data_IF_377444931641
#
_entry.id   IF_377444931641
#
_cell.length_a   1.000
_cell.length_b   1.000
_cell.length_c   1.000
_cell.angle_alpha   90.00
_cell.angle_beta   90.00
_cell.angle_gamma   90.00
#
_symmetry.space_group_name_H-M   'P 1'
#
loop_
_entity.id
_entity.type
_entity.pdbx_description
1 polymer ?
#
# COMPACT_ATOMS: atom_id res chain seq x y z
N UNK A 1 0.13 0.02 16.36
CA UNK A 1 0.71 1.41 17.10
C UNK A 1 1.25 2.00 18.05
N UNK A 2 2.13 2.32 18.43
CA UNK A 2 2.17 1.90 20.25
C UNK A 2 3.05 3.48 19.87
N UNK A 3 2.49 4.78 21.17
CA UNK A 3 3.18 5.89 21.20
C UNK A 3 3.93 5.77 22.20
N UNK A 4 5.17 7.14 22.54
CA UNK A 4 5.83 7.07 23.23
C UNK A 4 6.46 8.38 23.07
N UNK A 5 7.38 8.73 23.93
CA UNK A 5 8.13 10.03 24.38
C UNK A 5 9.16 10.20 24.28
N UNK A 6 10.22 10.84 23.41
CA UNK A 6 11.48 10.41 23.41
C UNK A 6 11.98 11.21 24.30
N UNK A 7 13.24 10.88 25.75
CA UNK A 7 13.49 11.41 26.82
C UNK A 7 14.64 12.37 26.11
N UNK A 8 15.29 12.35 25.08
CA UNK A 8 16.08 13.58 24.92
C UNK A 8 15.52 15.03 25.22
N UNK A 9 14.25 14.94 24.24
CA UNK A 9 14.00 16.43 24.10
C UNK A 9 12.16 16.10 24.06
N UNK A 10 11.80 15.17 24.53
CA UNK A 10 10.45 15.16 25.39
C UNK A 10 9.05 14.95 23.63
N UNK A 11 10.28 14.90 22.08
CA UNK A 11 8.96 14.93 21.15
C UNK A 11 8.05 13.38 21.25
N UNK A 12 6.95 13.65 21.12
CA UNK A 12 6.16 12.69 21.16
C UNK A 12 6.45 11.41 19.32
N UNK A 13 6.46 10.66 19.77
CA UNK A 13 7.11 9.26 18.81
C UNK A 13 6.00 7.85 18.78
N UNK A 14 6.12 7.71 17.74
CA UNK A 14 5.02 6.31 17.47
C UNK A 14 6.00 5.49 17.02
N UNK A 15 6.05 4.06 17.21
CA UNK A 15 6.80 3.16 17.12
C UNK A 15 6.03 2.41 15.56
N UNK A 16 6.64 2.35 15.16
CA UNK A 16 6.23 1.95 13.67
C UNK A 16 6.98 0.40 13.16
N UNK A 17 6.78 -0.16 12.48
CA UNK A 17 7.80 -1.77 11.75
C UNK A 17 7.16 -1.22 10.02
N UNK A 18 8.38 -0.76 9.68
CA UNK A 18 8.28 0.19 8.83
C UNK A 18 9.66 -0.51 7.81
N UNK A 19 9.74 -1.15 6.08
CA UNK A 19 10.52 -1.34 5.63
C UNK A 19 11.95 -0.16 6.10
N UNK A 20 13.14 -0.11 6.24
CA UNK A 20 14.10 0.58 6.77
C UNK A 20 15.04 1.52 5.66
N UNK A 21 14.74 1.08 4.61
CA UNK A 21 15.32 1.54 3.49
C UNK A 21 14.57 2.64 2.78
N UNK A 22 13.00 2.52 2.40
CA UNK A 22 12.34 3.19 1.80
C UNK A 22 11.89 4.07 2.84
N UNK A 23 12.03 3.29 4.44
CA UNK A 23 11.55 4.56 4.90
C UNK A 23 12.85 5.55 5.40
N UNK A 24 14.03 5.55 5.14
CA UNK A 24 15.49 6.17 4.80
C UNK A 24 15.60 7.14 4.10
N UNK A 25 14.80 6.88 2.27
CA UNK A 25 14.66 7.57 1.90
C UNK A 25 13.92 8.63 1.62
N UNK A 26 12.56 8.20 1.98
CA UNK A 26 11.58 9.25 2.60
C UNK A 26 12.46 10.27 3.44
N UNK A 27 13.24 10.06 4.13
CA UNK A 27 13.80 11.23 5.37
C UNK A 27 14.92 11.76 5.17
N UNK A 28 15.58 11.41 3.74
CA UNK A 28 16.53 11.95 3.15
C UNK A 28 16.27 13.44 2.63
N UNK A 29 17.71 14.40 2.45
CA UNK A 29 17.64 15.68 2.94
C UNK A 29 17.93 15.95 1.14
N UNK A 30 16.99 15.15 0.49
CA UNK A 30 16.55 16.20 -1.02
C UNK A 30 14.40 15.79 -0.71
N UNK A 31 14.36 14.70 -0.14
CA UNK A 31 12.82 14.24 -0.09
C UNK A 31 12.39 14.71 1.18
N UNK A 32 12.36 14.99 2.63
CA UNK A 32 12.10 15.37 3.63
C UNK A 32 11.93 17.21 3.54
N UNK A 33 12.39 17.43 2.69
CA UNK A 33 11.79 18.90 1.85
C UNK A 33 11.10 19.12 1.02
N UNK A 34 11.14 18.18 0.13
CA UNK A 34 9.47 18.12 -1.02
C UNK A 34 8.45 17.97 0.06
N UNK A 35 7.98 19.24 -0.21
CA UNK A 35 6.39 19.67 -0.12
C UNK A 35 5.35 18.83 -0.69
N UNK A 36 5.32 17.39 -1.23
CA UNK A 36 4.64 16.44 -1.87
C UNK A 36 4.98 15.21 -0.93
N UNK A 37 5.60 14.87 -0.06
CA UNK A 37 6.55 14.02 0.61
C UNK A 37 6.07 14.29 2.26
N UNK A 38 5.01 12.82 2.80
CA UNK A 38 4.04 13.30 3.67
C UNK A 38 4.55 12.52 4.73
N UNK A 39 5.64 11.47 4.16
CA UNK A 39 6.48 10.64 5.22
C UNK A 39 6.49 11.40 6.57
N UNK A 40 6.32 10.34 7.68
CA UNK A 40 7.06 11.17 9.11
C UNK A 40 8.28 10.46 8.88
N UNK A 41 9.42 11.61 9.44
CA UNK A 41 10.86 11.60 9.21
C UNK A 41 11.24 10.67 10.27
N UNK A 42 12.23 9.74 10.07
CA UNK A 42 12.85 8.54 10.80
C UNK A 42 13.99 9.69 11.50
N UNK A 43 13.73 9.04 12.83
CA UNK A 43 14.80 10.18 13.57
C UNK A 43 15.76 8.78 14.18
N UNK A 44 15.60 7.67 14.50
CA UNK A 44 16.61 6.92 14.50
C UNK A 44 16.17 5.34 14.16
N UNK A 45 16.60 4.66 14.06
CA UNK A 45 16.79 3.02 13.82
C UNK A 45 17.41 2.06 14.63
N UNK A 46 16.88 1.37 15.58
CA UNK A 46 17.60 0.37 16.40
C UNK A 46 17.60 -0.84 15.08
N UNK A 47 18.62 -1.79 15.53
CA UNK A 47 19.47 -3.47 14.87
C UNK A 47 17.86 -4.01 14.39
N UNK A 48 17.70 -5.13 13.70
CA UNK A 48 17.16 -5.78 12.63
C UNK A 48 15.66 -6.35 13.15
N UNK A 49 14.82 -5.94 13.88
CA UNK A 49 13.35 -6.15 13.88
C UNK A 49 12.76 -4.96 14.45
N UNK A 50 13.36 -3.66 13.28
CA UNK A 50 13.09 -2.59 13.53
C UNK A 50 12.22 -1.99 14.34
N UNK A 51 12.09 -1.09 15.84
CA UNK A 51 11.09 -0.17 16.19
C UNK A 51 11.88 1.37 15.62
N UNK A 52 10.52 1.74 14.85
CA UNK A 52 10.79 3.00 14.10
C UNK A 52 10.47 4.02 15.18
N UNK A 53 11.11 5.38 15.56
CA UNK A 53 10.69 6.19 16.06
C UNK A 53 10.07 7.00 15.28
N UNK A 54 9.26 7.69 14.84
CA UNK A 54 8.69 8.57 14.25
C UNK A 54 7.87 9.77 14.71
N UNK A 55 7.67 11.01 14.21
CA UNK A 55 7.17 12.02 15.32
C UNK A 55 5.71 12.00 15.28
N UNK A 56 4.96 11.45 15.83
CA UNK A 56 3.12 12.13 16.11
C UNK A 56 3.05 13.24 15.71
N UNK A 57 2.90 13.61 14.49
CA UNK A 57 2.60 15.39 14.19
C UNK A 57 1.48 14.76 13.54
N UNK A 58 0.33 14.06 13.10
CA UNK A 58 -0.50 13.92 12.46
C UNK A 58 -1.62 14.88 12.21
N UNK A 59 -1.89 15.47 14.04
CA UNK A 59 -2.52 16.24 13.91
C UNK A 59 -2.45 17.32 14.34
N UNK A 60 -1.04 18.20 13.24
CA UNK A 60 -0.23 19.16 13.32
C UNK A 60 -0.25 20.01 11.87
N UNK A 61 -0.35 20.91 11.49
CA UNK A 61 -0.47 21.55 10.59
C UNK A 61 1.59 21.09 9.41
N UNK A 62 1.75 21.12 8.32
CA UNK A 62 2.98 20.96 7.79
C UNK A 62 4.00 21.70 8.50
N UNK A 63 3.48 22.96 8.59
CA UNK A 63 4.68 23.91 9.45
C UNK A 63 5.15 23.80 10.66
N UNK A 64 4.25 22.67 12.03
CA UNK A 64 4.26 22.20 12.68
C UNK A 64 3.50 23.77 13.94
N UNK A 65 2.97 24.37 13.71
CA UNK A 65 3.20 25.83 14.24
C UNK A 65 1.16 25.52 14.45
N UNK A 66 0.18 24.88 14.07
CA UNK A 66 -0.72 24.70 14.37
C UNK A 66 -1.31 23.27 14.45
N UNK A 67 -2.53 22.99 14.36
CA UNK A 67 -3.73 21.84 14.16
C UNK A 67 -3.71 21.37 13.24
N UNK A 68 -3.73 19.82 12.28
CA UNK A 68 -3.87 19.84 11.13
C UNK A 68 -5.37 19.97 10.79
N UNK A 69 -5.37 20.75 9.31
CA UNK A 69 -6.79 20.49 8.97
C UNK A 69 -7.48 19.32 8.63
N UNK A 70 -7.67 18.37 9.21
CA UNK A 70 -7.90 17.38 8.93
C UNK A 70 -9.82 17.43 7.94
N UNK A 71 -9.74 16.94 6.43
CA UNK A 71 -10.61 16.48 5.61
C UNK A 71 -10.63 14.96 5.75
N UNK A 72 -12.38 14.74 5.51
CA UNK A 72 -12.21 13.40 5.15
C UNK A 72 -12.11 12.93 4.01
N UNK A 73 -11.53 11.64 4.11
CA UNK A 73 -11.21 10.98 2.89
C UNK A 73 -11.73 11.45 1.42
N UNK A 74 -13.29 11.37 1.62
CA UNK A 74 -14.11 11.82 0.41
C UNK A 74 -14.26 13.43 0.11
N UNK A 75 -13.62 13.80 0.97
CA UNK A 75 -13.53 15.73 0.63
C UNK A 75 -12.17 15.85 0.16
N UNK A 76 -11.47 15.08 0.44
CA UNK A 76 -9.71 15.09 -0.15
C UNK A 76 -9.41 13.64 -0.72
N UNK A 77 -9.44 13.16 -2.25
CA UNK A 77 -9.29 12.03 -2.22
C UNK A 77 -7.62 11.96 -1.96
N UNK A 78 -7.08 11.12 -1.49
CA UNK A 78 -5.80 10.60 -1.25
C UNK A 78 -5.21 10.12 -2.84
N UNK A 79 -4.05 10.31 -3.25
CA UNK A 79 -3.05 9.83 -3.83
C UNK A 79 -1.96 8.96 -3.85
N UNK A 80 -2.55 7.54 -4.59
CA UNK A 80 -1.54 6.71 -4.04
C UNK A 80 0.00 6.34 -5.17
N UNK A 81 0.94 6.21 -4.80
CA UNK A 81 2.00 6.11 -5.37
C UNK A 81 2.59 4.42 -5.20
N UNK A 82 3.10 3.80 -5.89
CA UNK A 82 4.04 2.32 -5.73
C UNK A 82 5.32 2.99 -5.48
N UNK A 83 5.83 2.55 -4.06
CA UNK A 83 7.34 2.89 -3.37
C UNK A 83 7.71 0.83 -3.37
N UNK A 84 8.63 1.49 -3.05
CA UNK A 84 9.42 -0.11 -2.96
C UNK A 84 9.84 -0.76 -4.14
N UNK A 85 10.87 0.10 -4.53
CA UNK A 85 10.94 -1.11 -5.97
C UNK A 85 12.82 -1.24 -5.86
N UNK A 86 13.04 -2.23 -4.42
CA UNK A 86 14.31 -2.34 -4.09
C UNK A 86 14.30 -3.50 -4.72
N UNK A 87 13.38 -4.59 -4.82
CA UNK A 87 13.31 -5.84 -5.63
C UNK A 87 13.17 -5.67 -7.06
N UNK A 88 12.74 -5.03 -7.41
CA UNK A 88 12.05 -4.89 -9.00
C UNK A 88 12.87 -4.31 -9.96
N UNK A 89 12.45 -5.34 -11.07
CA UNK A 89 13.92 -5.39 -12.31
C UNK A 89 13.04 -4.61 -13.38
N UNK A 90 13.52 -3.59 -14.17
CA UNK A 90 12.51 -3.60 -15.33
C UNK A 90 13.52 -4.50 -16.69
N UNK A 91 11.92 -4.96 -17.19
CA UNK A 91 12.38 -5.53 -18.63
C UNK A 91 12.36 -4.68 -19.46
N UNK A 92 12.77 -5.27 -20.85
CA UNK A 92 12.79 -4.75 -22.16
C UNK A 92 11.51 -5.08 -22.34
N UNK A 93 10.62 -4.41 -23.46
CA UNK A 93 9.33 -4.43 -24.20
C UNK A 93 9.81 -5.36 -25.12
N UNK A 94 10.72 -5.81 -25.84
CA UNK A 94 11.20 -6.57 -27.52
C UNK A 94 11.05 -7.90 -26.17
N UNK A 95 11.44 -8.10 -24.86
CA UNK A 95 11.23 -9.55 -24.56
C UNK A 95 10.33 -10.42 -24.38
N UNK A 96 10.24 -11.39 -24.78
CA UNK A 96 9.05 -12.81 -24.16
C UNK A 96 8.97 -12.77 -22.77
N UNK A 97 8.69 -12.81 -21.97
CA UNK A 97 7.86 -13.01 -20.59
C UNK A 97 9.15 -13.60 -20.07
N UNK A 98 9.96 -12.39 -18.94
CA UNK A 98 11.52 -12.71 -18.58
C UNK A 98 11.69 -14.15 -17.86
N UNK A 99 11.29 -15.57 -18.07
CA UNK A 99 11.67 -16.05 -17.15
C UNK A 99 13.05 -16.32 -16.74
N UNK A 100 12.85 -15.83 -14.75
CA UNK A 100 13.50 -16.14 -14.68
C UNK A 100 14.30 -16.77 -13.87
N UNK A 101 15.37 -17.31 -13.55
CA UNK A 101 16.51 -18.30 -12.79
C UNK A 101 16.58 -17.44 -11.95
N UNK A 102 15.65 -17.91 -10.69
CA UNK A 102 15.74 -17.90 -9.17
C UNK A 102 16.47 -18.93 -8.75
N UNK A 103 17.77 -18.57 -8.11
CA UNK A 103 18.64 -19.88 -7.97
C UNK A 103 17.87 -21.31 -7.32
N UNK A 104 16.28 -20.92 -6.31
CA UNK A 104 15.90 -21.68 -5.69
C UNK A 104 14.68 -22.30 -6.03
N UNK A 105 14.45 -22.18 -7.70
CA UNK A 105 13.33 -22.31 -8.58
C UNK A 105 13.95 -23.12 -9.63
N UNK A 106 13.78 -24.83 -9.70
CA UNK A 106 14.98 -25.61 -11.11
C UNK A 106 14.03 -25.09 -12.84
N UNK A 107 12.77 -24.51 -12.20
CA UNK A 107 12.34 -23.98 -13.65
C UNK A 107 12.13 -22.50 -13.99
N UNK A 108 12.63 -22.10 -15.37
CA UNK A 108 12.18 -20.93 -15.66
C UNK A 108 10.77 -20.25 -14.97
N UNK A 109 10.70 -19.11 -14.78
CA UNK A 109 9.70 -18.21 -13.94
C UNK A 109 9.03 -16.89 -14.45
N UNK A 110 7.91 -16.97 -15.03
CA UNK A 110 7.37 -15.58 -15.01
C UNK A 110 7.07 -15.00 -13.61
N UNK A 111 7.08 -13.61 -13.57
CA UNK A 111 7.22 -12.90 -12.53
C UNK A 111 5.34 -11.93 -12.35
N UNK A 112 5.16 -11.64 -13.79
CA UNK A 112 4.27 -11.42 -13.75
C UNK A 112 2.65 -11.55 -13.30
N UNK A 113 2.10 -12.87 -13.24
CA UNK A 113 1.40 -13.41 -12.73
C UNK A 113 1.90 -13.59 -11.18
N UNK A 114 2.74 -13.73 -10.48
CA UNK A 114 3.11 -13.51 -8.94
C UNK A 114 2.81 -12.50 -8.52
N UNK A 115 3.20 -11.21 -9.19
CA UNK A 115 2.40 -9.69 -8.74
C UNK A 115 1.33 -9.71 -8.81
N UNK A 116 0.97 -10.19 -9.79
CA UNK A 116 -1.01 -9.93 -9.62
C UNK A 116 -1.49 -10.90 -8.32
N UNK A 117 -1.12 -11.78 -7.97
CA UNK A 117 -1.17 -12.59 -6.97
C UNK A 117 -0.91 -11.94 -5.63
N UNK A 118 0.36 -11.66 -5.54
CA UNK A 118 0.95 -10.33 -4.33
C UNK A 118 0.21 -8.93 -4.06
N UNK A 119 -0.70 -8.56 -5.12
CA UNK A 119 -1.49 -7.69 -5.12
C UNK A 119 -2.74 -7.88 -4.39
N UNK A 120 -3.16 -8.96 -4.89
CA UNK A 120 -4.10 -9.42 -3.94
C UNK A 120 -4.37 -9.96 -2.09
N UNK A 121 -2.94 -10.75 -1.88
CA UNK A 121 -2.68 -11.26 -1.33
C UNK A 121 -1.89 -11.18 0.00
N UNK A 122 -1.52 -9.54 0.02
CA UNK A 122 -0.11 -8.49 0.87
C UNK A 122 -1.79 -7.80 1.62
N UNK A 123 -2.63 -7.15 0.75
CA UNK A 123 -3.96 -7.07 1.21
C UNK A 123 -5.16 -7.46 2.35
N UNK A 124 -5.59 -8.87 1.35
CA UNK A 124 -5.92 -9.70 2.12
C UNK A 124 -5.40 -10.48 3.48
N UNK A 125 -4.46 -10.35 3.79
CA UNK A 125 -3.88 -10.71 4.84
C UNK A 125 -4.08 -9.97 6.15
N UNK A 126 -4.36 -8.35 5.71
CA UNK A 126 -4.22 -7.21 6.48
C UNK A 126 -5.54 -6.25 6.26
N UNK A 127 -6.10 -6.18 5.17
CA UNK A 127 -6.84 -5.00 5.14
C UNK A 127 -7.86 -4.86 3.90
N UNK A 128 -7.92 -5.80 2.82
CA UNK A 128 -9.11 -6.88 1.67
C UNK A 128 -9.28 -7.54 1.48
N UNK A 129 -9.65 -8.48 2.73
CA UNK A 129 -10.70 -9.64 2.57
C UNK A 129 -11.65 -9.20 2.57
N UNK A 130 -11.89 -9.60 0.99
CA UNK A 130 -13.03 -8.86 0.29
C UNK A 130 -14.42 -10.15 0.89
N UNK A 131 -14.25 -10.90 1.72
CA UNK A 131 -15.30 -11.70 2.44
C UNK A 131 -15.56 -11.02 3.64
N UNK A 132 -14.53 -10.13 4.37
CA UNK A 132 -15.40 -9.37 5.89
C UNK A 132 -15.63 -8.22 5.55
N UNK A 133 -15.81 -7.46 4.56
CA UNK A 133 -16.04 -6.79 4.07
C UNK A 133 -17.25 -6.43 3.36
N UNK A 134 -18.22 -5.64 4.02
CA UNK A 134 -19.55 -5.44 3.03
C UNK A 134 -19.72 -4.36 2.14
N UNK A 135 -20.38 -3.95 1.22
CA UNK A 135 -20.29 -3.19 -0.04
C UNK A 135 -19.15 -3.25 -0.92
N UNK A 136 -18.37 -4.01 -1.06
CA UNK A 136 -16.62 -4.99 -2.20
C UNK A 136 -17.07 -5.64 -2.71
N UNK A 137 -18.37 -6.76 -3.04
CA UNK A 137 -18.51 -7.95 -3.67
C UNK A 137 -18.50 -7.79 -5.13
N UNK A 138 -18.52 -6.46 -5.70
CA UNK A 138 -18.70 -6.44 -6.82
C UNK A 138 -17.22 -6.54 -7.60
N UNK A 139 -16.30 -6.66 -6.30
CA UNK A 139 -14.41 -7.05 -6.61
C UNK A 139 -14.25 -8.43 -6.60
N UNK A 140 -15.11 -9.59 -6.15
CA UNK A 140 -15.04 -10.68 -5.71
C UNK A 140 -14.83 -11.67 -7.09
N UNK A 141 -15.43 -11.33 -8.23
CA UNK A 141 -15.02 -11.91 -9.07
C UNK A 141 -13.88 -11.87 -10.00
N UNK A 142 -13.13 -10.49 -9.74
CA UNK A 142 -11.62 -10.57 -10.22
C UNK A 142 -10.65 -10.62 -9.38
N UNK A 143 -11.32 -10.57 -7.52
CA UNK A 143 -10.02 -10.80 -7.06
C UNK A 143 -9.72 -12.22 -6.96
N UNK A 144 -11.12 -13.00 -6.95
CA UNK A 144 -10.47 -14.39 -7.57
C UNK A 144 -10.11 -15.05 -8.89
N UNK A 145 -10.26 -14.79 -9.77
CA UNK A 145 -9.62 -14.51 -11.03
C UNK A 145 -7.70 -14.13 -10.76
N UNK A 146 -7.68 -13.07 -9.89
CA UNK A 146 -6.24 -12.59 -9.53
C UNK A 146 -5.70 -13.28 -8.91
N UNK A 147 -6.51 -14.55 -8.02
CA UNK A 147 -6.25 -15.05 -7.16
C UNK A 147 -5.77 -17.05 -7.33
N UNK A 148 -6.23 -16.73 -9.12
CA UNK A 148 -6.35 -18.30 -9.29
C UNK A 148 -4.93 -19.03 -9.07
N UNK A 149 -4.92 -20.50 -8.35
CA UNK A 149 -3.74 -21.39 -8.18
C UNK A 149 -2.76 -21.66 -8.81
N UNK A 150 -3.48 -21.58 -10.58
CA UNK A 150 -2.28 -21.70 -11.50
C UNK A 150 -2.21 -20.23 -12.45
N UNK A 151 -0.66 -19.97 -11.80
CA UNK A 151 -0.38 -18.74 -12.36
C UNK A 151 -0.47 -17.81 -13.99
N UNK A 152 -1.18 -18.92 -14.96
CA UNK A 152 -1.28 -18.99 -16.44
C UNK A 152 -2.65 -18.67 -16.77
N UNK A 153 -3.67 -19.33 -15.90
CA UNK A 153 -5.22 -19.13 -15.65
C UNK A 153 -5.36 -17.52 -15.46
N UNK A 154 -4.41 -17.06 -14.57
CA UNK A 154 -4.35 -15.55 -13.69
C UNK A 154 -4.44 -14.18 -15.32
N UNK A 155 -5.52 -13.06 -15.03
CA UNK A 155 -5.72 -12.45 -15.91
C UNK A 155 -4.81 -11.53 -15.72
N UNK A 156 -4.25 -11.26 -16.83
CA UNK A 156 -2.82 -10.06 -17.03
C UNK A 156 -2.86 -8.84 -17.07
N UNK A 157 -2.29 -8.01 -16.29
CA UNK A 157 -2.27 -6.27 -16.19
C UNK A 157 -3.40 -5.60 -16.77
N UNK A 158 -3.25 -5.60 -18.18
CA UNK A 158 -4.11 -4.95 -19.11
C UNK A 158 -5.90 -5.65 -18.93
N UNK A 159 -5.67 -7.08 -18.90
CA UNK A 159 -6.99 -7.56 -18.95
C UNK A 159 -7.58 -6.83 -17.12
N UNK A 160 -7.09 -6.92 -16.12
CA UNK A 160 -7.20 -6.73 -14.71
C UNK A 160 -7.67 -4.95 -15.00
N UNK A 161 -7.11 -4.24 -15.51
CA UNK A 161 -7.38 -2.53 -15.77
C UNK A 161 -8.35 -2.70 -16.53
N UNK A 162 -8.46 -3.28 -17.52
CA UNK A 162 -9.94 -3.05 -18.39
C UNK A 162 -11.15 -3.32 -17.26
N UNK A 163 -11.10 -4.60 -16.64
CA UNK A 163 -12.25 -4.81 -15.96
C UNK A 163 -12.35 -3.90 -14.41
N UNK A 164 -11.56 -2.89 -14.29
CA UNK A 164 -11.60 -2.07 -12.83
C UNK A 164 -12.08 -0.66 -13.99
N UNK A 165 -11.90 -0.79 -14.78
CA UNK A 165 -12.55 0.28 -16.18
C UNK A 165 -13.44 0.47 -16.26
N UNK A 166 -14.34 -0.44 -16.21
CA UNK A 166 -16.16 -1.42 -16.49
C UNK A 166 -16.92 -0.67 -15.20
N UNK A 167 -16.02 -1.70 -14.28
CA UNK A 167 -16.78 -1.27 -12.81
C UNK A 167 -16.56 -0.30 -12.57
N UNK A 168 -15.56 0.55 -12.77
CA UNK A 168 -15.48 2.04 -12.38
C UNK A 168 -16.62 2.68 -12.72
N UNK A 169 -17.04 2.56 -14.23
CA UNK A 169 -18.11 2.84 -15.31
C UNK A 169 -20.05 2.77 -14.83
N UNK A 170 -19.78 1.92 -14.73
CA UNK A 170 -21.02 0.71 -13.85
C UNK A 170 -21.55 1.31 -13.03
N UNK A 171 -20.78 1.42 -12.14
CA UNK A 171 -21.09 1.88 -10.50
C UNK A 171 -21.28 3.34 -10.25
N UNK A 172 -22.31 3.64 -9.53
CA UNK A 172 -22.05 4.92 -9.07
C UNK A 172 -21.71 5.91 -8.47
N UNK A 173 -21.28 7.07 -8.71
CA UNK A 173 -20.35 7.42 -7.64
C UNK A 173 -20.33 7.35 -6.31
N UNK A 174 -21.67 7.54 -5.95
CA UNK A 174 -22.36 7.32 -4.44
C UNK A 174 -21.37 5.84 -3.88
N UNK A 175 -21.56 5.11 -4.65
CA UNK A 175 -21.70 3.66 -4.69
C UNK A 175 -19.79 3.40 -4.17
N UNK A 176 -19.01 4.01 -5.63
CA UNK A 176 -17.22 4.09 -5.77
C UNK A 176 -16.89 4.72 -4.02
N UNK A 177 -17.91 5.68 -3.51
CA UNK A 177 -17.79 7.10 -2.09
C UNK A 177 -18.06 6.12 -0.68
N UNK A 178 -18.90 5.03 -1.57
CA UNK A 178 -19.67 4.58 0.11
C UNK A 178 -18.54 4.03 0.99
N UNK A 179 -19.16 4.11 2.16
CA UNK A 179 -18.02 3.31 3.68
C UNK A 179 -18.44 1.84 2.99
N UNK A 180 -16.84 1.24 3.53
CA UNK A 180 -16.98 -0.03 3.26
C UNK A 180 -16.89 -0.36 4.43
N UNK A 181 -17.90 -1.16 5.18
CA UNK A 181 -18.12 -1.84 6.31
C UNK A 181 -17.34 -3.09 6.30
N UNK A 182 -16.92 -3.60 7.88
CA UNK A 182 -16.20 -4.65 8.30
C UNK A 182 -17.50 -5.73 8.82
N UNK A 183 -17.69 -6.69 8.37
CA UNK A 183 -18.87 -7.54 8.87
C UNK A 183 -18.46 -8.48 10.31
N UNK A 184 -19.24 -7.24 10.84
CA UNK A 184 -19.17 -7.47 12.60
C UNK A 184 -19.12 -6.05 13.50
N UNK A 185 -18.81 -4.93 12.63
CA UNK A 185 -19.67 -3.60 12.75
C UNK A 185 -20.68 -3.38 12.90
N UNK A 186 -21.97 -3.97 14.05
CA UNK A 186 -23.34 -3.11 13.93
C UNK A 186 -23.24 -1.88 13.68
N UNK A 187 -23.70 -1.57 12.33
CA UNK A 187 -24.28 0.09 11.93
C UNK A 187 -25.06 0.41 12.98
N UNK A 188 -24.83 1.66 13.68
CA UNK A 188 -25.53 1.93 14.35
C UNK A 188 -26.22 3.32 13.96
#
# INVERSE_FOLDING_TARGET
MLDARRTQDGARVSLKCIDIEIGRFFSSLPLIQDPANHCVPIYACGHPLTIILTSIHNDMSKDFKSVARHCARMQSPPRYHYIDFGISRKYDASWKPPYMFVEDYTKPWNPFPTDIWSWVYMPSKTFFNVSVYSGVEFLTGLVSDMMHSDPAQRPNMDDIFSRLQILRQVLRKLKLRSQVAHNGEISL
#
